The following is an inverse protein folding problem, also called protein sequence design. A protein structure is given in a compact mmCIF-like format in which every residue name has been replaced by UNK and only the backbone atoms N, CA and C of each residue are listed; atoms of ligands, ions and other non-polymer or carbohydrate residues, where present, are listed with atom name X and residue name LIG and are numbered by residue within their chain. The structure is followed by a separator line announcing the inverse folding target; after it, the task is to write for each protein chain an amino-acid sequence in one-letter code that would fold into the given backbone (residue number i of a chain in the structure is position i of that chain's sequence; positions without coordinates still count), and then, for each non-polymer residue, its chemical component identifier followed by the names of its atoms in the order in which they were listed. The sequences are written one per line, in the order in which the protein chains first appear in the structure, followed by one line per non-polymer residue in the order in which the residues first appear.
data_IF_569112050105
#
_entry.id   IF_569112050105
#
_cell.length_a   1.000
_cell.length_b   1.000
_cell.length_c   1.000
_cell.angle_alpha   90.00
_cell.angle_beta   90.00
_cell.angle_gamma   90.00
#
_symmetry.space_group_name_H-M   'P 1'
#
loop_
_entity.id
_entity.type
_entity.pdbx_description
1 polymer ?
#
# COMPACT_ATOMS: atom_id res chain seq x y z
N UNK A 1 15.51 16.47 44.31
CA UNK A 1 15.65 15.65 43.44
C UNK A 1 14.24 16.02 42.93
N UNK A 2 14.16 16.58 41.21
CA UNK A 2 13.14 17.54 40.74
C UNK A 2 12.67 16.38 39.58
N UNK A 3 11.74 15.27 39.37
CA UNK A 3 11.43 14.20 38.09
C UNK A 3 10.58 15.79 37.11
N UNK A 4 11.28 15.34 36.19
CA UNK A 4 10.80 16.03 34.70
C UNK A 4 9.95 14.62 34.65
N UNK A 5 8.22 14.89 34.36
CA UNK A 5 7.75 14.60 33.85
C UNK A 5 7.60 14.84 32.19
N UNK A 6 8.02 14.06 31.05
CA UNK A 6 8.41 13.90 29.98
C UNK A 6 6.64 14.13 29.45
N UNK A 7 5.48 14.76 29.07
CA UNK A 7 4.74 15.09 28.37
C UNK A 7 4.96 14.32 26.78
N UNK A 8 4.50 12.97 26.89
CA UNK A 8 4.70 12.59 25.23
C UNK A 8 3.07 12.91 24.69
N UNK A 9 3.77 13.92 24.03
CA UNK A 9 2.25 14.67 22.99
C UNK A 9 2.02 13.73 21.88
N UNK A 10 1.12 12.52 22.02
CA UNK A 10 0.54 11.89 21.30
C UNK A 10 -0.01 12.87 19.87
N UNK A 11 0.64 13.01 18.81
CA UNK A 11 -0.05 14.09 17.96
C UNK A 11 -0.54 12.94 17.27
N UNK A 12 -1.71 13.42 17.66
CA UNK A 12 -3.35 12.39 16.33
C UNK A 12 -3.70 13.46 15.08
N UNK A 13 -2.70 13.23 14.42
CA UNK A 13 -2.47 13.46 12.83
C UNK A 13 -4.06 13.19 12.16
N UNK A 14 -4.95 13.95 11.96
CA UNK A 14 -5.99 13.39 11.20
C UNK A 14 -5.74 13.74 10.10
N UNK A 15 -5.65 12.78 9.07
CA UNK A 15 -5.07 12.93 7.59
C UNK A 15 -6.72 13.89 7.43
N UNK A 16 -6.68 14.69 6.91
CA UNK A 16 -7.77 15.26 6.00
C UNK A 16 -8.16 14.34 4.93
N UNK A 17 -8.97 13.43 4.38
CA UNK A 17 -9.84 12.94 3.27
C UNK A 17 -9.84 11.49 3.21
N UNK A 18 -8.85 11.00 4.18
CA UNK A 18 -9.52 9.72 4.27
C UNK A 18 -10.03 8.93 5.58
N UNK A 19 -10.59 7.63 5.84
CA UNK A 19 -10.81 7.04 6.90
C UNK A 19 -10.00 6.44 7.76
N UNK A 20 -8.68 6.57 7.56
CA UNK A 20 -7.53 5.87 7.79
C UNK A 20 -6.85 6.02 9.11
N UNK A 21 -7.39 6.22 10.01
CA UNK A 21 -6.68 6.31 11.47
C UNK A 21 -5.49 5.48 12.17
N UNK A 22 -4.39 6.42 12.81
CA UNK A 22 -3.03 5.68 13.01
C UNK A 22 -3.63 4.70 14.14
N UNK A 23 -2.33 3.99 14.42
CA UNK A 23 -2.56 2.31 15.35
C UNK A 23 -4.17 2.34 15.25
N UNK A 24 -4.81 1.71 14.20
CA UNK A 24 -5.88 1.08 13.86
C UNK A 24 -5.49 0.29 13.25
N UNK A 25 -6.35 -0.98 12.79
CA UNK A 25 -6.33 -1.44 11.37
C UNK A 25 -7.10 -0.72 10.18
N UNK A 26 -6.73 -0.89 9.22
CA UNK A 26 -8.11 -0.52 7.80
C UNK A 26 -9.59 -1.21 8.05
N UNK A 27 -10.24 -0.59 7.58
CA UNK A 27 -11.37 -0.66 7.37
C UNK A 27 -11.47 -1.86 6.51
N UNK A 28 -12.01 -3.22 6.92
CA UNK A 28 -12.49 -4.24 6.14
C UNK A 28 -12.80 -3.91 4.67
N UNK A 29 -12.30 -4.63 3.70
CA UNK A 29 -12.50 -4.87 1.96
C UNK A 29 -12.49 -5.90 1.30
N UNK A 30 -12.92 -6.38 0.68
CA UNK A 30 -12.74 -7.71 -0.57
C UNK A 30 -12.81 -7.15 -1.35
N UNK A 31 -11.79 -7.77 -2.43
CA UNK A 31 -12.32 -7.31 -3.89
C UNK A 31 -12.59 -8.82 -4.46
N UNK A 32 -13.41 -8.62 -5.28
CA UNK A 32 -13.54 -9.92 -5.64
C UNK A 32 -13.93 -9.73 -7.31
N UNK A 33 -13.40 -8.85 -8.56
CA UNK A 33 -13.51 -8.93 -9.51
C UNK A 33 -11.82 -8.90 -9.94
N UNK A 34 -11.56 -9.51 -10.36
CA UNK A 34 -9.95 -9.65 -10.44
C UNK A 34 -9.65 -10.17 -8.84
N UNK A 35 -9.23 -9.28 -8.17
CA UNK A 35 -8.50 -9.45 -6.82
C UNK A 35 -6.95 -9.94 -7.22
N UNK A 36 -6.25 -10.51 -5.96
CA UNK A 36 -4.98 -10.65 -6.24
C UNK A 36 -3.98 -11.41 -7.28
N UNK A 37 -3.36 -10.98 -7.73
CA UNK A 37 -2.67 -11.82 -9.25
C UNK A 37 -1.95 -12.73 -7.98
N UNK A 38 -2.13 -13.89 -8.58
CA UNK A 38 -1.05 -14.86 -8.06
C UNK A 38 -0.22 -15.65 -9.47
N UNK A 39 0.93 -15.46 -9.58
CA UNK A 39 1.89 -16.18 -10.44
C UNK A 39 2.10 -17.92 -10.39
N UNK A 40 1.37 -17.92 -11.45
CA UNK A 40 2.10 -19.81 -11.30
C UNK A 40 2.37 -20.20 -12.89
N UNK A 41 3.69 -21.14 -12.55
CA UNK A 41 3.68 -21.76 -13.82
C UNK A 41 4.03 -20.58 -14.75
N UNK A 42 4.54 -19.15 -14.56
CA UNK A 42 4.50 -18.15 -15.66
C UNK A 42 3.66 -17.75 -16.06
N UNK A 43 2.14 -18.19 -16.04
CA UNK A 43 0.77 -17.53 -16.12
C UNK A 43 0.42 -16.61 -14.73
N UNK A 44 -0.54 -15.82 -15.28
CA UNK A 44 -1.19 -15.13 -14.15
C UNK A 44 -3.01 -15.76 -13.84
N UNK A 45 -2.69 -15.71 -12.78
CA UNK A 45 -4.29 -16.38 -12.14
C UNK A 45 -4.97 -15.31 -11.15
N UNK A 46 -5.70 -14.98 -11.29
CA UNK A 46 -6.53 -14.20 -10.17
C UNK A 46 -7.42 -14.98 -8.75
N UNK A 47 -7.33 -14.52 -7.55
CA UNK A 47 -7.55 -15.23 -6.20
C UNK A 47 -8.66 -14.01 -5.72
N UNK A 48 -9.50 -13.56 -5.58
CA UNK A 48 -10.56 -12.76 -4.52
C UNK A 48 -9.49 -12.31 -3.26
N UNK A 49 -9.55 -11.25 -2.91
CA UNK A 49 -8.52 -10.73 -1.98
C UNK A 49 -9.48 -10.17 -0.90
N UNK A 50 -9.03 -10.58 0.39
CA UNK A 50 -9.70 -9.51 1.64
C UNK A 50 -8.63 -9.23 2.24
N UNK A 51 -8.42 -7.85 3.15
CA UNK A 51 -7.74 -6.83 3.56
C UNK A 51 -7.57 -7.75 4.75
N UNK A 52 -8.36 -8.74 5.43
CA UNK A 52 -8.25 -9.40 6.19
C UNK A 52 -6.78 -10.36 6.60
N UNK A 53 -6.77 -10.54 5.14
CA UNK A 53 -4.97 -11.28 4.75
C UNK A 53 -3.80 -10.55 5.39
N UNK A 54 -4.13 -8.61 5.81
CA UNK A 54 -2.89 -8.04 5.95
C UNK A 54 -2.11 -8.01 6.83
N UNK A 55 -2.45 -8.68 8.42
CA UNK A 55 -1.78 -9.14 9.11
C UNK A 55 -0.75 -10.32 8.96
N UNK A 56 0.02 -10.54 9.83
CA UNK A 56 1.42 -11.45 10.29
C UNK A 56 2.47 -11.17 9.58
N UNK A 57 2.72 -10.02 8.77
CA UNK A 57 3.75 -9.15 8.08
C UNK A 57 3.84 -7.50 8.29
N UNK A 58 4.84 -7.11 8.22
CA UNK A 58 5.45 -5.32 7.97
C UNK A 58 4.72 -5.44 6.77
N UNK A 59 4.08 -4.01 6.51
CA UNK A 59 4.22 -4.00 5.12
C UNK A 59 4.12 -2.37 4.65
N UNK A 60 4.51 -2.43 3.34
CA UNK A 60 4.36 -1.11 2.64
C UNK A 60 3.33 -1.12 1.83
N UNK A 61 2.41 -0.80 1.58
CA UNK A 61 0.81 -0.92 1.03
C UNK A 61 0.67 0.62 0.32
N UNK A 62 0.95 0.27 -1.10
CA UNK A 62 0.35 1.54 -2.31
C UNK A 62 -0.85 1.19 -2.76
N UNK A 63 -1.90 1.59 -2.28
CA UNK A 63 -3.50 1.66 -3.53
C UNK A 63 -2.65 3.07 -4.21
N UNK A 64 -3.07 2.76 -5.99
CA UNK A 64 -2.56 3.97 -6.75
C UNK A 64 -4.18 4.07 -8.10
N UNK A 65 -4.49 4.77 -8.20
CA UNK A 65 -5.43 5.57 -9.70
C UNK A 65 -4.95 4.37 -10.66
N UNK A 66 -5.28 4.18 -11.48
CA UNK A 66 -5.03 3.27 -13.09
C UNK A 66 -4.12 4.09 -13.90
N UNK A 67 -3.39 5.27 -13.40
CA UNK A 67 -2.73 5.91 -14.60
C UNK A 67 -1.16 6.54 -14.48
N UNK A 68 -1.09 6.43 -15.36
CA UNK A 68 1.08 7.01 -15.52
C UNK A 68 1.74 7.50 -14.52
N UNK A 69 0.82 8.70 -14.88
CA UNK A 69 0.89 10.07 -13.81
C UNK A 69 1.26 9.37 -12.39
N UNK A 70 0.19 9.08 -12.01
CA UNK A 70 -0.33 8.34 -10.31
C UNK A 70 1.23 7.73 -10.06
N UNK A 71 0.91 6.37 -10.96
CA UNK A 71 2.22 5.18 -10.69
C UNK A 71 3.81 6.00 -10.18
N UNK A 72 3.77 7.41 -11.02
CA UNK A 72 5.47 8.08 -11.41
C UNK A 72 5.36 8.59 -10.09
N UNK A 73 4.07 8.66 -9.24
CA UNK A 73 4.70 10.26 -8.41
C UNK A 73 5.60 9.40 -7.16
N UNK A 74 4.74 8.20 -6.36
CA UNK A 74 6.17 6.91 -5.61
C UNK A 74 6.70 6.71 -6.30
N UNK A 75 7.07 5.82 -7.21
CA UNK A 75 8.08 4.92 -8.24
C UNK A 75 9.58 5.01 -7.50
N UNK A 76 10.15 6.59 -6.83
CA UNK A 76 11.38 6.28 -6.08
C UNK A 76 11.32 5.83 -4.88
N UNK A 77 10.25 5.70 -4.39
CA UNK A 77 10.45 4.77 -2.80
C UNK A 77 10.19 3.29 -3.32
N UNK A 78 9.61 2.82 -4.34
CA UNK A 78 8.96 1.82 -4.91
C UNK A 78 11.11 1.23 -5.73
N UNK A 79 11.31 1.88 -6.08
CA UNK A 79 12.62 1.73 -6.32
C UNK A 79 13.53 1.34 -5.22
N UNK A 80 13.30 2.44 -4.03
CA UNK A 80 14.30 2.11 -2.72
C UNK A 80 13.92 1.08 -2.26
N UNK A 81 12.40 0.35 -1.81
CA UNK A 81 12.10 -0.72 -1.24
C UNK A 81 12.48 -1.70 -1.95
N UNK A 82 12.51 -1.66 -3.61
CA UNK A 82 13.49 -2.61 -4.02
C UNK A 82 15.16 -3.33 -3.92
N UNK A 83 15.91 -1.82 -3.53
CA UNK A 83 17.04 -1.61 -2.97
C UNK A 83 17.67 -2.20 -1.48
N UNK A 84 16.38 -2.17 -0.66
CA UNK A 84 16.39 -2.50 0.52
C UNK A 84 16.86 -4.00 1.03
N UNK A 85 16.56 -4.71 -0.16
CA UNK A 85 16.55 -6.26 0.28
C UNK A 85 15.51 -6.65 1.64
N UNK A 86 14.66 -6.07 2.19
CA UNK A 86 13.85 -6.64 2.92
C UNK A 86 13.78 -8.04 2.99
N UNK A 87 13.65 -8.40 4.54
CA UNK A 87 13.29 -10.31 4.74
C UNK A 87 11.82 -10.40 4.30
N UNK A 88 11.66 -11.35 3.17
CA UNK A 88 10.24 -11.64 2.61
C UNK A 88 9.78 -12.52 3.82
N UNK A 89 10.23 -13.02 5.14
CA UNK A 89 9.62 -14.00 5.84
C UNK A 89 8.88 -12.53 6.60
N UNK A 90 9.00 -11.56 6.84
CA UNK A 90 8.80 -10.48 7.79
C UNK A 90 8.07 -9.21 7.19
N UNK A 91 8.32 -9.24 6.05
CA UNK A 91 8.00 -7.86 5.00
C UNK A 91 7.09 -8.15 4.16
N UNK A 92 6.33 -7.56 3.39
CA UNK A 92 5.68 -7.76 2.13
C UNK A 92 5.26 -6.30 1.23
N UNK A 93 5.72 -6.19 0.20
CA UNK A 93 5.16 -4.61 -0.26
C UNK A 93 3.74 -5.64 -0.90
N UNK A 94 2.37 -4.42 -0.81
CA UNK A 94 1.02 -4.65 -1.65
C UNK A 94 0.80 -3.30 -2.32
N UNK A 95 0.82 -3.85 -3.16
CA UNK A 95 0.17 -3.17 -4.70
C UNK A 95 -1.27 -3.08 -4.90
N UNK A 96 -2.13 -2.06 -4.70
CA UNK A 96 -3.40 -1.99 -5.08
C UNK A 96 -3.89 -1.41 -6.05
N UNK A 97 -4.16 -1.85 -7.70
CA UNK A 97 -4.58 -1.17 -8.44
C UNK A 97 -5.61 -0.98 -8.78
N UNK A 98 -6.13 0.61 -8.83
CA UNK A 98 -7.61 0.96 -9.14
C UNK A 98 -7.27 0.54 -10.69
N UNK A 99 -8.29 0.27 -11.01
CA UNK A 99 -8.69 0.17 -12.47
C UNK A 99 -9.42 1.14 -13.03
N UNK A 100 -10.72 1.03 -11.75
CA UNK A 100 -11.98 1.68 -12.23
C UNK A 100 -11.84 3.29 -12.01
N UNK A 101 -10.67 3.96 -11.88
CA UNK A 101 -10.12 5.43 -11.50
C UNK A 101 -8.55 5.61 -13.10
N UNK A 102 -9.22 4.59 -13.92
CA UNK A 102 -8.09 4.96 -14.91
C UNK A 102 -8.43 5.88 -16.03
N UNK A 103 -8.06 6.36 -16.91
CA UNK A 103 -8.22 6.89 -18.18
C UNK A 103 -9.08 6.63 -18.56
N UNK A 104 -10.50 6.77 -19.14
CA UNK A 104 -11.18 5.92 -20.15
C UNK A 104 -10.56 5.58 -21.54
N UNK A 105 -11.07 4.30 -21.78
CA UNK A 105 -10.40 3.05 -22.56
C UNK A 105 -9.00 2.77 -22.35
N UNK A 106 -8.49 3.37 -21.00
CA UNK A 106 -6.82 2.76 -21.58
C UNK A 106 -6.54 1.63 -20.08
N UNK A 107 -8.14 1.05 -19.45
CA UNK A 107 -7.90 -0.24 -18.21
C UNK A 107 -7.55 -1.29 -19.45
N UNK A 108 -7.23 -1.83 -19.82
CA UNK A 108 -6.85 -3.12 -20.76
C UNK A 108 -5.09 -2.84 -21.24
N UNK A 109 -4.94 -1.36 -20.74
CA UNK A 109 -3.79 -1.10 -21.03
C UNK A 109 -2.84 -1.35 -19.42
N UNK A 110 -3.71 -0.84 -18.44
CA UNK A 110 -3.43 -0.65 -17.29
C UNK A 110 -3.56 -2.13 -16.40
N UNK A 111 -4.53 -2.98 -16.75
CA UNK A 111 -4.31 -4.53 -16.73
C UNK A 111 -2.88 -4.79 -17.50
N UNK A 112 -2.73 -4.82 -18.39
CA UNK A 112 -1.32 -5.30 -18.77
C UNK A 112 -0.25 -5.05 -18.27
N UNK A 113 -0.06 -3.95 -17.78
CA UNK A 113 1.12 -3.17 -16.75
C UNK A 113 0.77 -3.82 -15.76
N UNK A 114 0.10 -4.23 -15.07
CA UNK A 114 -0.37 -4.75 -13.69
C UNK A 114 0.34 -6.12 -13.67
N UNK A 115 -0.21 -6.69 -15.04
CA UNK A 115 0.40 -8.13 -14.86
C UNK A 115 2.00 -8.32 -15.17
N UNK A 116 2.31 -7.28 -15.97
CA UNK A 116 4.22 -7.51 -16.16
C UNK A 116 4.65 -6.75 -15.00
N UNK A 117 4.09 -5.79 -14.05
CA UNK A 117 4.76 -5.91 -12.58
C UNK A 117 4.42 -6.97 -11.81
N UNK A 118 3.87 -7.65 -11.36
CA UNK A 118 3.58 -8.78 -11.24
C UNK A 118 4.60 -10.21 -11.42
N UNK A 119 4.91 -9.77 -12.86
CA UNK A 119 6.25 -11.08 -13.11
C UNK A 119 7.27 -10.35 -12.73
N UNK A 120 7.52 -9.12 -13.17
CA UNK A 120 8.94 -8.45 -12.40
C UNK A 120 9.18 -8.77 -11.54
N UNK A 121 8.01 -8.50 -9.90
CA UNK A 121 8.46 -8.51 -8.72
C UNK A 121 7.62 -9.63 -8.19
N UNK A 122 7.86 -10.74 -8.07
CA UNK A 122 6.46 -12.07 -7.97
C UNK A 122 6.41 -12.05 -6.34
N UNK A 123 7.11 -11.34 -5.97
CA UNK A 123 7.13 -11.51 -4.20
C UNK A 123 6.39 -10.49 -3.53
N UNK A 124 6.26 -9.27 -4.34
CA UNK A 124 4.94 -8.71 -3.84
C UNK A 124 3.68 -8.90 -4.36
N UNK A 125 2.73 -8.43 -3.33
CA UNK A 125 1.44 -9.12 -3.18
C UNK A 125 0.56 -8.14 -4.55
N UNK A 126 -0.08 -8.29 -5.40
CA UNK A 126 -0.88 -7.33 -6.30
C UNK A 126 -1.87 -7.84 -6.31
N UNK A 127 -2.86 -6.54 -6.07
CA UNK A 127 -4.16 -6.52 -6.16
C UNK A 127 -4.94 -5.78 -6.94
N UNK A 128 -6.04 -6.20 -8.44
CA UNK A 128 -6.26 -5.49 -9.19
C UNK A 128 -7.77 -5.14 -8.89
N UNK A 129 -8.38 -3.84 -8.50
CA UNK A 129 -9.47 -3.52 -8.46
C UNK A 129 -9.90 -2.94 -9.26
N UNK A 130 -10.93 -3.91 -10.08
CA UNK A 130 -11.30 -3.25 -10.92
C UNK A 130 -12.91 -2.43 -11.27
N UNK A 131 -13.34 -2.38 -9.71
CA UNK A 131 -14.40 -1.46 -9.20
C UNK A 131 -14.43 -0.33 -8.36
N UNK A 132 -13.02 -0.55 -8.39
CA UNK A 132 -12.59 0.74 -7.15
C UNK A 132 -13.39 0.81 -5.62
N UNK A 133 -13.47 -0.90 -5.52
CA UNK A 133 -13.74 -0.92 -3.39
C UNK A 133 -13.26 -0.26 -2.80
N UNK A 134 -11.94 -0.40 -2.74
CA UNK A 134 -10.89 -0.05 -1.82
C UNK A 134 -11.02 1.13 -2.01
N UNK A 135 -11.10 2.16 -2.79
CA UNK A 135 -11.05 3.63 -2.73
C UNK A 135 -12.60 3.68 -2.19
N UNK A 136 -13.91 3.01 -2.56
CA UNK A 136 -14.97 3.74 -1.93
C UNK A 136 -15.03 3.15 -0.01
N UNK A 137 -13.95 1.88 0.04
CA UNK A 137 -14.20 2.00 1.47
C UNK A 137 -13.21 2.50 2.30
N UNK A 138 -12.00 2.91 1.77
CA UNK A 138 -11.02 3.77 2.67
C UNK A 138 -11.35 5.61 2.20
N UNK A 139 -12.39 5.59 1.61
CA UNK A 139 -12.70 7.36 1.62
C UNK A 139 -11.60 7.55 0.80
N UNK A 140 -10.92 7.08 -0.09
CA UNK A 140 -9.75 7.91 -0.93
C UNK A 140 -10.21 8.91 -2.23
N UNK A 141 -9.28 9.72 -1.80
CA UNK A 141 -9.27 10.60 -3.14
C UNK A 141 -8.89 10.45 -4.79
N UNK A 142 -10.17 10.49 -5.54
CA UNK A 142 -9.70 9.98 -6.76
C UNK A 142 -8.79 10.36 -7.36
N UNK A 143 -7.98 9.75 -8.64
CA UNK A 143 -6.30 10.10 -9.30
C UNK A 143 -5.39 10.34 -8.24
N UNK A 144 -5.23 10.09 -7.19
CA UNK A 144 -4.41 9.95 -6.37
C UNK A 144 -3.68 8.87 -6.28
N UNK A 145 -2.37 8.51 -5.35
CA UNK A 145 -1.92 7.56 -4.73
C UNK A 145 -2.44 7.19 -2.86
N UNK A 146 -2.14 6.15 -2.33
CA UNK A 146 -1.65 6.44 -0.80
C UNK A 146 -0.64 5.66 -0.49
N UNK A 147 -0.05 5.95 0.12
CA UNK A 147 0.97 4.83 1.04
C UNK A 147 0.74 4.86 2.10
N UNK A 148 0.75 3.29 2.74
CA UNK A 148 0.29 3.25 4.38
C UNK A 148 1.51 2.05 4.47
N UNK A 149 2.07 2.38 5.56
CA UNK A 149 2.59 1.41 6.32
C UNK A 149 2.37 0.37 7.81
N UNK A 150 2.00 -1.18 7.64
CA UNK A 150 1.22 -1.46 8.35
C UNK A 150 2.26 -2.47 9.40
N UNK A 151 1.50 -2.35 10.41
CA UNK A 151 3.28 -3.21 11.29
C UNK A 151 2.47 -4.65 11.47
N UNK A 152 2.93 -6.26 12.07
CA UNK A 152 2.46 -7.12 11.81
C UNK A 152 1.03 -7.49 12.32
N UNK A 153 0.74 -7.13 12.93
CA UNK A 153 -0.65 -6.84 13.87
C UNK A 153 -1.91 -6.08 12.52
N UNK A 154 -1.05 -5.40 11.45
CA UNK A 154 -2.18 -4.88 10.63
C UNK A 154 -2.35 -3.36 10.90
N UNK A 155 -1.92 -3.29 12.10
CA UNK A 155 -2.48 -1.48 12.45
C UNK A 155 -1.64 -0.64 11.75
N UNK A 156 -2.34 0.57 11.20
CA UNK A 156 -1.79 1.57 10.46
C UNK A 156 -0.42 2.32 11.20
N UNK A 157 0.57 2.43 11.12
CA UNK A 157 1.98 3.20 11.64
C UNK A 157 2.40 4.42 10.64
N UNK A 158 1.89 4.64 9.42
CA UNK A 158 1.79 5.69 8.51
C UNK A 158 1.31 5.99 7.59
N UNK A 159 0.42 6.54 7.06
CA UNK A 159 -0.21 7.36 5.98
C UNK A 159 -0.25 8.11 5.26
N UNK A 160 -0.23 8.50 3.92
CA UNK A 160 0.04 9.84 3.06
C UNK A 160 -0.78 9.70 2.07
N UNK A 161 -1.53 10.54 1.59
CA UNK A 161 -2.26 10.10 0.45
C UNK A 161 -1.13 11.47 -0.66
N UNK A 162 -0.68 11.24 -2.00
CA UNK A 162 -0.08 11.62 -2.75
C UNK A 162 0.99 11.57 -2.99
N UNK A 163 2.01 12.14 -3.50
CA UNK A 163 3.36 12.26 -3.62
C UNK A 163 4.38 12.16 -2.77
N UNK A 164 4.60 11.42 -2.06
CA UNK A 164 5.73 11.62 -1.45
C UNK A 164 7.21 12.14 -1.30
N UNK A 165 7.51 13.35 0.11
CA UNK A 165 8.84 13.76 0.16
C UNK A 165 9.95 12.85 -0.18
N UNK A 166 10.98 13.63 -0.22
CA UNK A 166 12.10 12.76 0.11
C UNK A 166 12.14 12.23 1.63
N UNK A 167 11.74 13.00 2.32
CA UNK A 167 12.10 13.11 4.18
C UNK A 167 10.66 11.96 4.09
N UNK A 168 9.86 12.13 3.88
CA UNK A 168 8.57 10.77 3.76
C UNK A 168 8.83 9.96 3.16
N UNK A 169 9.70 9.66 2.25
CA UNK A 169 9.92 7.92 1.65
C UNK A 169 11.24 7.45 2.80
N UNK A 170 12.16 8.46 3.42
CA UNK A 170 13.28 7.41 4.07
C UNK A 170 12.27 7.34 5.52
N UNK A 171 11.41 8.32 5.77
CA UNK A 171 10.37 7.80 7.24
C UNK A 171 9.72 6.28 7.01
N UNK A 172 9.24 6.49 6.02
CA UNK A 172 8.52 5.03 5.61
C UNK A 172 10.01 3.99 5.73
N UNK A 173 10.59 3.62 5.33
CA UNK A 173 11.89 2.98 5.58
C UNK A 173 12.27 2.80 6.35
N UNK A 174 12.80 3.72 7.40
CA UNK A 174 13.14 3.31 8.47
C UNK A 174 12.25 2.95 9.55
N UNK A 175 11.13 3.47 9.37
CA UNK A 175 9.58 2.52 10.13
C UNK A 175 9.17 1.23 9.85
N UNK A 176 9.79 1.08 8.02
CA UNK A 176 9.45 -0.52 8.01
C UNK A 176 10.60 -1.32 8.51
N UNK A 177 12.12 -1.17 8.59
CA UNK A 177 12.86 -1.46 9.29
C UNK A 177 13.11 -1.95 10.87
N UNK A 178 12.55 -0.86 11.37
CA UNK A 178 12.37 -0.70 12.77
C UNK A 178 11.10 -1.85 13.19
N UNK A 179 9.83 -2.03 12.78
CA UNK A 179 8.63 -2.71 12.45
C UNK A 179 8.79 -4.51 12.10
N UNK A 180 10.11 -4.83 11.61
CA UNK A 180 10.57 -5.52 11.61
C UNK A 180 11.11 -6.30 12.79
N UNK A 181 11.88 -5.74 13.48
CA UNK A 181 13.16 -5.59 14.68
C UNK A 181 12.07 -6.08 15.96
N UNK A 182 10.88 -5.22 15.84
CA UNK A 182 9.57 -5.64 16.86
C UNK A 182 9.17 -7.30 16.87
#
# INVERSE_FOLDING_TARGET
MKRIFGSLFLALGVAWGTNITLNQPLKEVVVTDKGELILDGGSIEYKSWDSKTLPGKVRILQHIAGRKSVKAENQPLMDKIVAEHFDDTKYQTTNIINVDDAIMGTGLFVRGETKKAKKEHPKSQVVMDNDGVVQKAWDLKKQESLIVVLDKEGKVRFVHEGKLSDAQMQQVLDLAKKLQQE
#
